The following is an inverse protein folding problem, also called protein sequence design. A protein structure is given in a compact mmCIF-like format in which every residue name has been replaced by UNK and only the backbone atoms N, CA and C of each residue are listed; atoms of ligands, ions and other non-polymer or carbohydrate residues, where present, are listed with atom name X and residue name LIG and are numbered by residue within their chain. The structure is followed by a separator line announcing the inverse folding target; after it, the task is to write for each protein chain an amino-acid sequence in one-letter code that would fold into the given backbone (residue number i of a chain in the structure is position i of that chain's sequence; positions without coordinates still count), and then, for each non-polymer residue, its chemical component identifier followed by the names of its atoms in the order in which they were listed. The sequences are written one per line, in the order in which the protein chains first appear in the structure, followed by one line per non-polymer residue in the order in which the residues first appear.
data_IF_794577926325
#
_entry.id   IF_794577926325
#
_cell.length_a   1.000
_cell.length_b   1.000
_cell.length_c   1.000
_cell.angle_alpha   90.00
_cell.angle_beta   90.00
_cell.angle_gamma   90.00
#
_symmetry.space_group_name_H-M   'P 1'
#
loop_
_entity.id
_entity.type
_entity.pdbx_description
1 polymer ?
#
# COMPACT_ATOMS: atom_id res chain seq x y z
N UNK A 1 2.05 28.41 -25.39
CA UNK A 1 2.25 27.67 -23.89
C UNK A 1 2.76 26.40 -24.52
N UNK A 2 3.60 25.61 -23.41
CA UNK A 2 4.28 24.13 -24.26
C UNK A 2 4.09 23.58 -22.65
N UNK A 3 3.45 22.64 -22.98
CA UNK A 3 3.18 21.11 -22.16
C UNK A 3 4.39 19.98 -22.45
N UNK A 4 5.07 19.85 -20.84
CA UNK A 4 5.77 19.01 -21.02
C UNK A 4 4.71 17.48 -20.01
N UNK A 5 5.18 16.49 -21.41
CA UNK A 5 4.26 14.60 -20.56
C UNK A 5 5.15 14.23 -20.00
N UNK A 6 5.34 13.44 -18.27
CA UNK A 6 6.03 12.57 -18.38
C UNK A 6 5.48 11.04 -18.47
N UNK A 7 6.48 9.71 -19.24
CA UNK A 7 6.42 8.71 -18.74
C UNK A 7 6.65 8.01 -17.86
N UNK A 8 5.99 7.89 -17.36
CA UNK A 8 6.44 6.61 -16.08
C UNK A 8 6.46 4.77 -16.66
N UNK A 9 6.83 4.66 -17.78
CA UNK A 9 6.81 3.05 -18.11
C UNK A 9 5.73 2.26 -17.78
N UNK A 10 4.94 2.84 -17.12
CA UNK A 10 4.40 1.80 -16.54
C UNK A 10 3.19 1.26 -18.13
N UNK A 11 1.98 -0.16 -18.22
CA UNK A 11 1.37 -0.73 -18.97
C UNK A 11 0.78 0.52 -19.51
N UNK A 12 0.92 1.09 -20.98
CA UNK A 12 0.32 1.74 -22.12
C UNK A 12 -0.91 1.46 -21.92
N UNK A 13 -2.03 1.69 -21.88
CA UNK A 13 -3.49 0.80 -21.96
C UNK A 13 -3.97 1.36 -23.69
N UNK A 14 -4.72 0.63 -24.19
CA UNK A 14 -5.18 0.91 -25.83
C UNK A 14 -5.52 1.95 -25.79
N UNK A 15 -5.31 2.91 -26.77
CA UNK A 15 -5.48 4.27 -26.97
C UNK A 15 -4.82 5.34 -25.97
N UNK A 16 -3.35 4.64 -25.39
CA UNK A 16 -2.76 5.89 -24.52
C UNK A 16 -2.51 7.61 -25.74
N UNK A 17 -3.21 8.44 -25.19
CA UNK A 17 -2.47 9.93 -25.73
C UNK A 17 -1.04 10.07 -25.66
N UNK A 18 -0.48 9.54 -24.60
CA UNK A 18 0.93 9.31 -24.79
C UNK A 18 1.83 8.71 -26.35
N UNK A 19 1.30 7.52 -26.44
CA UNK A 19 1.64 6.63 -27.98
C UNK A 19 1.41 7.63 -28.76
N UNK A 20 -0.41 8.06 -29.24
CA UNK A 20 -0.24 9.22 -30.05
C UNK A 20 0.30 10.42 -30.34
N UNK A 21 0.90 10.98 -29.16
CA UNK A 21 1.72 11.83 -29.16
C UNK A 21 3.26 11.62 -29.98
N UNK A 22 3.49 10.35 -29.35
CA UNK A 22 4.91 9.81 -30.29
C UNK A 22 4.78 9.39 -31.46
N UNK A 23 3.77 8.64 -32.02
CA UNK A 23 3.47 8.74 -33.43
C UNK A 23 3.05 9.55 -33.83
N UNK A 24 2.75 11.18 -33.46
CA UNK A 24 2.08 12.14 -34.05
C UNK A 24 3.48 13.52 -34.20
N UNK A 25 4.68 12.64 -34.00
CA UNK A 25 6.45 13.25 -34.21
C UNK A 25 6.25 14.21 -32.91
N UNK A 26 5.59 14.96 -31.78
CA UNK A 26 6.11 15.17 -30.77
C UNK A 26 7.87 15.08 -30.27
N UNK A 27 8.52 16.16 -30.01
CA UNK A 27 9.74 15.92 -29.80
C UNK A 27 9.83 14.91 -28.16
N UNK A 28 10.63 13.68 -28.14
CA UNK A 28 10.76 12.80 -27.11
C UNK A 28 12.23 13.01 -26.15
N UNK A 29 12.16 13.40 -24.73
CA UNK A 29 13.42 13.37 -23.82
C UNK A 29 13.34 12.29 -23.09
N UNK A 30 14.35 11.68 -23.27
CA UNK A 30 14.38 10.35 -22.27
C UNK A 30 15.43 10.64 -21.47
N UNK A 31 15.01 10.81 -19.82
CA UNK A 31 15.99 10.75 -18.70
C UNK A 31 16.60 9.41 -18.49
N UNK A 32 17.36 9.51 -18.27
CA UNK A 32 18.30 8.61 -18.15
C UNK A 32 18.98 8.61 -16.24
N UNK A 33 18.27 9.43 -15.51
CA UNK A 33 19.22 9.50 -14.15
C UNK A 33 18.21 8.68 -13.21
N UNK A 34 17.70 7.81 -13.32
CA UNK A 34 16.76 7.05 -12.67
C UNK A 34 17.31 5.53 -11.40
N UNK A 35 17.09 5.54 -10.65
CA UNK A 35 17.82 4.72 -9.82
C UNK A 35 16.66 3.26 -10.36
N UNK A 36 17.01 2.49 -11.27
CA UNK A 36 16.51 1.09 -11.41
C UNK A 36 16.63 -0.11 -10.39
N UNK A 37 15.32 -0.28 -9.57
CA UNK A 37 15.50 -1.09 -9.10
C UNK A 37 15.11 -2.39 -9.41
N UNK A 38 16.34 -3.33 -8.31
CA UNK A 38 16.51 -4.59 -9.06
C UNK A 38 15.63 -5.55 -8.77
N UNK A 39 14.78 -6.58 -9.70
CA UNK A 39 14.07 -7.38 -8.92
C UNK A 39 14.49 -8.98 -8.79
N UNK A 40 13.90 -9.47 -8.17
CA UNK A 40 14.32 -11.10 -8.02
C UNK A 40 13.03 -11.69 -8.56
N UNK A 41 13.35 -12.72 -9.37
CA UNK A 41 12.41 -13.68 -10.24
C UNK A 41 12.60 -14.81 -9.34
N UNK A 42 11.50 -14.96 -9.01
CA UNK A 42 11.38 -16.99 -8.02
C UNK A 42 10.59 -17.83 -9.26
N UNK A 43 10.82 -19.01 -9.39
CA UNK A 43 9.99 -19.34 -10.47
C UNK A 43 9.25 -20.41 -9.41
N UNK A 44 8.01 -20.87 -9.30
CA UNK A 44 7.94 -21.79 -8.64
C UNK A 44 6.63 -22.48 -9.65
N UNK A 45 6.42 -23.53 -10.14
CA UNK A 45 5.16 -23.81 -11.42
C UNK A 45 4.00 -24.60 -10.14
N UNK A 46 3.96 -24.55 -9.02
CA UNK A 46 2.98 -24.90 -8.35
C UNK A 46 1.93 -23.60 -7.83
N UNK A 47 0.81 -23.06 -8.11
CA UNK A 47 0.02 -22.26 -7.72
C UNK A 47 -0.29 -21.80 -6.50
N UNK A 48 -0.64 -22.78 -5.67
CA UNK A 48 -0.64 -23.30 -4.18
C UNK A 48 0.88 -22.72 -3.62
N UNK A 49 2.21 -23.38 -4.29
CA UNK A 49 3.40 -23.62 -3.53
C UNK A 49 3.91 -21.95 -3.38
N UNK A 50 3.64 -21.15 -4.58
CA UNK A 50 3.68 -19.70 -4.97
C UNK A 50 2.92 -18.63 -3.81
N UNK A 51 1.42 -19.07 -3.28
CA UNK A 51 0.96 -18.26 -2.83
C UNK A 51 1.15 -18.61 -1.21
N UNK A 52 1.24 -19.60 -0.90
CA UNK A 52 2.06 -19.69 0.48
C UNK A 52 3.52 -19.73 0.71
N UNK A 53 4.30 -19.88 -0.24
CA UNK A 53 5.75 -18.81 -0.11
C UNK A 53 5.53 -17.52 -0.18
N UNK A 54 4.87 -16.71 -1.21
CA UNK A 54 4.28 -15.02 -1.29
C UNK A 54 4.17 -14.63 0.42
N UNK A 55 3.23 -15.66 0.94
CA UNK A 55 2.60 -15.04 2.05
C UNK A 55 4.03 -15.46 3.03
N UNK A 56 4.57 -15.95 3.21
CA UNK A 56 5.56 -16.46 4.25
C UNK A 56 6.67 -15.67 4.23
N UNK A 57 7.14 -14.88 2.87
CA UNK A 57 8.32 -14.11 2.64
C UNK A 57 7.80 -13.27 3.07
N UNK A 58 6.29 -12.45 2.64
CA UNK A 58 5.78 -11.14 3.53
C UNK A 58 5.33 -11.46 4.69
N UNK A 59 5.50 -12.03 5.66
CA UNK A 59 5.11 -12.47 7.43
C UNK A 59 6.74 -12.01 7.59
N UNK A 60 7.61 -12.94 7.05
CA UNK A 60 9.35 -12.55 7.52
C UNK A 60 9.13 -11.42 7.64
N UNK A 61 9.33 -10.58 6.15
CA UNK A 61 9.53 -8.81 6.43
C UNK A 61 8.83 -8.16 6.84
N UNK A 62 7.27 -8.65 7.66
CA UNK A 62 6.60 -7.60 8.38
C UNK A 62 7.68 -7.60 9.66
N UNK A 63 7.88 -8.81 10.26
CA UNK A 63 8.54 -9.26 11.29
C UNK A 63 10.01 -8.54 11.63
N UNK A 64 10.61 -8.56 10.57
CA UNK A 64 11.73 -7.51 10.68
C UNK A 64 11.49 -6.40 9.91
N UNK A 65 10.35 -5.76 10.75
CA UNK A 65 10.21 -3.83 10.73
C UNK A 65 10.44 -3.81 9.02
N UNK A 66 10.46 -4.38 8.14
CA UNK A 66 10.63 -3.74 6.69
C UNK A 66 9.43 -3.09 5.88
N UNK A 67 9.15 -2.21 5.18
CA UNK A 67 8.15 -1.47 4.46
C UNK A 67 7.54 -2.21 3.53
N UNK A 68 6.85 -3.66 3.21
CA UNK A 68 6.04 -4.55 2.36
C UNK A 68 5.08 -4.65 1.90
N UNK A 69 5.11 -4.67 0.63
CA UNK A 69 3.29 -5.10 -0.30
C UNK A 69 3.57 -6.15 -0.10
N UNK A 70 2.62 -7.05 -0.71
CA UNK A 70 2.10 -8.42 -1.32
C UNK A 70 1.26 -7.91 -2.41
N UNK A 71 1.25 -7.75 -3.28
CA UNK A 71 0.66 -7.83 -5.16
C UNK A 71 0.04 -8.87 -5.42
N UNK A 72 -1.55 -8.95 -6.14
CA UNK A 72 -1.49 -10.09 -6.94
C UNK A 72 -3.03 -9.56 -7.68
N UNK A 73 -2.99 -10.04 -8.96
CA UNK A 73 -4.04 -9.58 -9.88
C UNK A 73 -5.21 -10.25 -9.45
N UNK A 74 -6.37 -9.95 -9.75
CA UNK A 74 -7.55 -10.60 -9.10
C UNK A 74 -8.60 -10.83 -7.91
N UNK A 75 -9.81 -10.36 -8.41
CA UNK A 75 -10.20 -10.11 -6.55
C UNK A 75 -10.15 -11.59 -5.73
N UNK A 76 -10.39 -13.28 -6.71
CA UNK A 76 -10.49 -14.33 -6.60
C UNK A 76 -8.73 -14.14 -5.47
N UNK A 77 -7.98 -14.48 -6.74
CA UNK A 77 -6.54 -14.56 -6.13
C UNK A 77 -5.90 -13.69 -4.62
N UNK A 78 -6.99 -12.08 -4.98
CA UNK A 78 -6.42 -11.26 -3.72
C UNK A 78 -7.05 -12.03 -2.39
N UNK A 79 -8.23 -12.50 -2.54
CA UNK A 79 -8.99 -13.18 -1.16
C UNK A 79 -8.41 -14.44 -1.07
N UNK A 80 -7.85 -15.38 -1.71
CA UNK A 80 -6.95 -16.74 -1.51
C UNK A 80 -5.57 -15.83 -0.57
N UNK A 81 -5.11 -15.18 -1.40
CA UNK A 81 -3.47 -14.66 -0.54
C UNK A 81 -3.71 -13.82 0.66
N UNK A 82 -4.92 -13.28 0.67
CA UNK A 82 -5.47 -12.49 1.99
C UNK A 82 -5.26 -13.34 2.96
N UNK A 83 -6.22 -14.80 2.59
CA UNK A 83 -6.18 -16.05 3.99
C UNK A 83 -4.99 -16.65 4.07
N UNK A 84 -4.14 -16.86 3.18
CA UNK A 84 -2.64 -17.37 3.83
C UNK A 84 -1.33 -16.01 4.71
N UNK A 85 -2.10 -15.32 4.08
CA UNK A 85 -0.87 -13.87 4.47
C UNK A 85 -1.48 -13.95 6.06
N UNK A 86 -2.79 -13.52 6.62
CA UNK A 86 -3.24 -13.80 7.65
C UNK A 86 -2.46 -14.64 8.42
N UNK A 87 -2.77 -16.16 7.89
CA UNK A 87 -2.24 -17.30 8.59
C UNK A 87 -0.83 -17.59 9.17
N UNK A 88 -0.39 -17.39 8.02
CA UNK A 88 1.63 -16.91 8.34
C UNK A 88 1.93 -15.65 9.03
N UNK A 89 1.03 -14.66 9.10
CA UNK A 89 1.43 -13.83 10.18
C UNK A 89 0.98 -14.12 11.31
N UNK A 90 0.08 -15.02 11.35
CA UNK A 90 -0.25 -15.77 12.81
C UNK A 90 0.69 -16.88 13.38
N UNK A 91 1.49 -16.95 12.37
CA UNK A 91 2.50 -18.44 12.56
C UNK A 91 3.67 -17.54 13.35
N UNK A 92 3.63 -16.33 12.58
CA UNK A 92 5.04 -15.63 12.77
C UNK A 92 4.38 -14.38 14.43
N UNK A 93 3.25 -14.60 15.04
CA UNK A 93 3.22 -13.58 15.78
C UNK A 93 2.71 -12.38 15.61
N UNK A 94 3.06 -11.87 14.03
CA UNK A 94 3.21 -10.60 13.88
C UNK A 94 1.95 -10.09 13.03
N UNK A 95 0.32 -10.85 13.65
CA UNK A 95 -1.00 -10.65 13.29
C UNK A 95 -0.98 -9.77 14.41
N UNK A 96 -1.28 -8.52 14.49
CA UNK A 96 -2.26 -7.82 15.37
C UNK A 96 -3.66 -6.89 14.34
N UNK A 97 -4.43 -7.58 15.04
CA UNK A 97 -5.99 -6.91 14.44
C UNK A 97 -6.00 -5.28 14.76
N UNK A 98 -6.00 -4.73 13.95
CA UNK A 98 -6.48 -3.51 13.76
C UNK A 98 -7.13 -2.64 15.14
N UNK A 99 -7.92 -3.62 15.55
CA UNK A 99 -8.88 -3.41 16.89
C UNK A 99 -8.48 -3.42 18.25
N UNK A 100 -6.65 -4.21 18.49
CA UNK A 100 -5.92 -4.48 19.76
C UNK A 100 -5.26 -3.36 20.42
N UNK A 101 -5.57 -1.89 19.11
CA UNK A 101 -4.81 -0.64 19.42
C UNK A 101 -5.72 0.40 20.69
N UNK A 102 -6.63 -0.38 21.39
CA UNK A 102 -7.26 0.31 22.67
C UNK A 102 -7.29 -0.15 23.55
N UNK A 103 -5.94 -0.04 24.54
CA UNK A 103 -5.82 -0.44 26.25
C UNK A 103 -7.03 0.47 26.89
N UNK A 104 -7.83 -0.12 27.55
CA UNK A 104 -8.56 0.92 28.61
C UNK A 104 -8.27 1.28 29.77
N UNK A 105 -6.75 1.28 29.67
CA UNK A 105 -6.04 1.19 31.32
C UNK A 105 -5.20 2.42 31.24
N UNK A 106 -4.73 3.02 30.01
CA UNK A 106 -4.65 4.47 30.31
C UNK A 106 -5.12 5.44 31.20
N UNK A 107 -5.18 5.52 32.52
CA UNK A 107 -5.82 6.22 33.63
C UNK A 107 -5.40 7.88 33.30
N UNK A 108 -6.19 8.35 32.67
CA UNK A 108 -5.77 9.75 32.68
C UNK A 108 -6.52 10.45 33.78
N UNK A 109 -5.81 10.50 34.92
CA UNK A 109 -6.03 11.51 35.71
C UNK A 109 -6.54 12.90 35.45
N UNK A 110 -7.43 13.30 36.39
CA UNK A 110 -7.33 15.05 36.41
C UNK A 110 -7.12 15.61 35.31
N UNK A 111 -7.94 16.14 34.36
CA UNK A 111 -7.70 17.33 33.52
C UNK A 111 -9.10 18.29 33.79
N UNK A 112 -9.05 18.75 35.16
CA UNK A 112 -9.90 19.70 36.00
C UNK A 112 -10.13 21.41 34.84
N UNK A 113 -10.52 21.60 33.60
CA UNK A 113 -10.48 22.44 32.82
C UNK A 113 -10.83 23.62 33.75
N UNK A 114 -10.09 25.41 33.92
CA UNK A 114 -11.02 26.20 34.62
C UNK A 114 -12.15 26.63 33.51
N UNK A 115 -12.72 27.16 34.11
CA UNK A 115 -13.79 27.75 33.96
C UNK A 115 -13.45 29.27 33.23
N UNK A 116 -14.09 29.57 32.27
CA UNK A 116 -14.71 31.34 31.96
C UNK A 116 -16.57 31.55 31.72
N UNK A 117 -16.68 31.97 32.70
CA UNK A 117 -18.53 32.14 32.79
C UNK A 117 -18.56 33.57 31.34
N UNK A 118 -19.69 33.20 30.89
CA UNK A 118 -20.04 34.66 30.18
C UNK A 118 -21.12 34.32 28.96
N UNK A 119 -22.88 33.96 29.72
CA UNK A 119 -23.97 34.86 28.63
C UNK A 119 -24.43 33.82 28.12
N UNK A 120 -25.78 33.29 28.13
CA UNK A 120 -26.85 33.18 27.18
C UNK A 120 -27.43 34.22 27.11
N UNK A 121 -28.87 34.74 25.96
CA UNK A 121 -29.60 33.87 25.52
C UNK A 121 -30.04 34.15 24.07
N UNK A 122 -31.07 33.23 23.27
CA UNK A 122 -32.34 33.31 22.87
C UNK A 122 -32.47 33.01 21.69
N UNK A 123 -33.72 32.29 21.04
CA UNK A 123 -33.86 32.19 19.93
C UNK A 123 -35.08 30.83 19.42
N UNK A 124 -35.89 31.14 20.07
CA UNK A 124 -37.21 29.99 20.36
C UNK A 124 -36.83 28.58 19.01
#
# INVERSE_FOLDING_TARGET
MQVLLSDSGKRSGTGSALTVLKDSGVNTYRWQGGHQTTADIISEPDKGARYSRLAQEFAVSVREGQKSVAQISGTREQSVLNGLIRDSLRQEGCWVKRHDYYSPDAGVAGQQKPGRAGLLPGGW
#
